data_IF_479170859544
#
_entry.id   IF_479170859544
#
_cell.length_a   1.000
_cell.length_b   1.000
_cell.length_c   1.000
_cell.angle_alpha   90.00
_cell.angle_beta   90.00
_cell.angle_gamma   90.00
#
_symmetry.space_group_name_H-M   'P 1'
#
loop_
_entity.id
_entity.type
_entity.pdbx_description
1 polymer ?
#
# COMPACT_ATOMS: atom_id res chain seq x y z
N UNK A 1 6.98 -4.73 4.37
CA UNK A 1 7.44 -3.55 5.17
C UNK A 1 5.95 -3.48 5.61
N UNK A 2 6.44 -2.71 6.91
CA UNK A 2 5.14 -2.07 7.62
C UNK A 2 5.37 -0.48 7.65
N UNK A 3 4.23 0.41 7.75
CA UNK A 3 4.64 2.02 7.69
C UNK A 3 2.86 2.24 8.50
N UNK A 4 3.52 3.83 9.20
CA UNK A 4 2.10 4.26 10.41
C UNK A 4 2.33 5.78 9.71
N UNK A 5 0.88 6.32 9.77
CA UNK A 5 0.87 7.78 9.48
C UNK A 5 1.30 8.28 10.95
N UNK A 6 1.68 9.68 10.47
CA UNK A 6 2.27 10.72 11.68
C UNK A 6 1.66 10.43 13.11
N UNK A 7 0.58 10.19 13.47
CA UNK A 7 -0.22 10.20 14.24
C UNK A 7 -0.96 8.55 14.15
N UNK A 8 -0.43 8.24 13.62
CA UNK A 8 -0.45 6.47 14.20
C UNK A 8 -2.09 5.71 13.39
N UNK A 9 -2.88 6.52 13.27
CA UNK A 9 -3.98 6.69 12.61
C UNK A 9 -4.65 5.42 11.21
N UNK A 10 -3.34 5.17 10.73
CA UNK A 10 -3.15 4.56 9.64
C UNK A 10 -1.99 3.43 9.65
N UNK A 11 -2.06 2.04 9.57
CA UNK A 11 -1.30 1.41 9.82
C UNK A 11 -0.93 0.52 7.94
N UNK A 12 0.05 0.14 7.40
CA UNK A 12 -0.14 -0.15 6.10
C UNK A 12 0.83 -1.27 5.98
N UNK A 13 0.45 -2.64 5.81
CA UNK A 13 1.76 -3.79 5.34
C UNK A 13 1.85 -3.55 3.80
N UNK A 14 3.02 -3.71 3.61
CA UNK A 14 3.72 -4.45 2.07
C UNK A 14 3.94 -5.81 1.69
N UNK A 15 3.24 -6.23 0.80
CA UNK A 15 3.93 -7.84 0.69
C UNK A 15 4.63 -7.51 -0.60
N UNK A 16 5.99 -7.87 -1.18
CA UNK A 16 6.46 -8.35 -2.55
C UNK A 16 5.15 -9.70 -2.91
N UNK A 17 5.35 -9.87 -4.62
CA UNK A 17 5.08 -11.42 -4.95
C UNK A 17 5.53 -11.53 -6.06
N UNK A 18 6.19 -12.76 -6.07
CA UNK A 18 6.67 -13.04 -7.70
C UNK A 18 6.18 -14.62 -8.40
N UNK A 19 5.65 -14.53 -9.16
CA UNK A 19 5.32 -15.87 -9.62
C UNK A 19 6.27 -16.74 -10.62
N UNK A 20 7.77 -16.41 -10.81
CA UNK A 20 8.99 -16.61 -11.01
C UNK A 20 9.02 -16.50 -12.91
N UNK A 21 9.49 -17.21 -13.54
CA UNK A 21 10.43 -17.17 -14.49
C UNK A 21 9.57 -16.56 -15.88
N UNK A 22 8.18 -17.22 -15.64
CA UNK A 22 7.26 -16.54 -16.72
C UNK A 22 5.93 -15.75 -16.01
N UNK A 23 5.74 -15.50 -14.61
CA UNK A 23 4.87 -15.01 -14.23
C UNK A 23 5.13 -13.47 -13.55
N UNK A 24 3.86 -12.75 -13.63
CA UNK A 24 4.12 -11.53 -12.89
C UNK A 24 4.83 -11.35 -11.32
N UNK A 25 5.44 -9.98 -11.08
CA UNK A 25 6.04 -9.47 -10.18
C UNK A 25 5.35 -8.55 -9.50
N UNK A 26 5.34 -8.26 -8.44
CA UNK A 26 4.79 -7.04 -8.13
C UNK A 26 4.64 -6.88 -6.47
N UNK A 27 3.94 -5.21 -6.30
CA UNK A 27 4.21 -5.11 -4.38
C UNK A 27 2.47 -4.99 -4.27
N UNK A 28 2.06 -5.48 -3.32
CA UNK A 28 0.79 -5.02 -2.65
C UNK A 28 0.84 -4.90 -1.40
N UNK A 29 -0.01 -3.61 -1.05
CA UNK A 29 -0.21 -2.24 0.06
C UNK A 29 -1.58 -3.15 1.37
N UNK A 30 -1.55 -3.18 2.37
CA UNK A 30 -2.69 -3.58 2.86
C UNK A 30 -2.71 -2.52 3.99
N UNK A 31 -4.19 -2.19 4.25
CA UNK A 31 -4.53 -1.24 4.86
C UNK A 31 -5.00 -2.23 6.49
N UNK A 32 -4.43 -1.89 7.39
CA UNK A 32 -4.45 -2.62 9.04
C UNK A 32 -6.29 -1.52 9.24
N UNK A 33 -7.43 -2.45 9.54
CA UNK A 33 -8.66 -2.05 10.24
C UNK A 33 -8.90 -2.55 11.78
N UNK A 34 -9.36 -2.11 12.35
CA UNK A 34 -10.05 -2.79 13.55
C UNK A 34 -10.40 -4.23 13.14
N UNK A 35 -10.18 -4.66 14.91
CA UNK A 35 -9.86 -6.12 14.33
C UNK A 35 -8.89 -6.75 13.70
N UNK A 36 -9.02 -7.84 12.81
CA UNK A 36 -8.64 -8.93 11.79
C UNK A 36 -8.95 -8.10 10.53
N UNK A 37 -9.26 -7.30 10.22
CA UNK A 37 -10.00 -6.68 8.78
C UNK A 37 -8.74 -6.09 8.21
N UNK A 38 -8.57 -6.15 7.10
CA UNK A 38 -7.57 -5.67 6.10
C UNK A 38 -8.28 -5.39 4.59
N UNK A 39 -8.09 -4.14 4.04
CA UNK A 39 -8.51 -3.29 3.15
C UNK A 39 -6.82 -3.69 2.34
N UNK A 40 -7.28 -3.93 1.12
CA UNK A 40 -6.32 -3.94 -0.20
C UNK A 40 -6.44 -2.56 -0.76
N UNK A 41 -5.48 -1.58 -0.83
CA UNK A 41 -5.66 -0.30 -1.18
C UNK A 41 -4.47 0.10 -2.42
N UNK A 42 -3.58 -1.03 -2.33
CA UNK A 42 -2.73 -0.38 -3.71
C UNK A 42 -1.91 -2.01 -3.79
N UNK A 43 -1.83 -1.88 -5.63
CA UNK A 43 -1.49 -2.94 -5.99
C UNK A 43 -0.80 -2.44 -7.06
N UNK A 44 0.44 -2.71 -7.53
CA UNK A 44 1.51 -2.68 -8.64
C UNK A 44 2.26 -3.65 -9.42
N UNK A 45 2.07 -3.65 -10.19
CA UNK A 45 3.12 -4.96 -10.84
C UNK A 45 4.30 -4.32 -11.59
N UNK A 46 5.21 -5.46 -11.85
CA UNK A 46 6.66 -4.92 -12.66
C UNK A 46 7.10 -4.05 -11.43
N UNK A 47 7.17 -4.12 -9.97
CA UNK A 47 7.72 -3.29 -9.02
C UNK A 47 8.68 -4.11 -8.21
N UNK A 48 9.83 -4.04 -8.12
CA UNK A 48 10.52 -4.88 -6.88
C UNK A 48 10.73 -4.20 -4.87
N UNK A 49 10.56 -2.90 -5.32
CA UNK A 49 11.02 -2.05 -4.29
C UNK A 49 9.88 -1.01 -3.82
N UNK A 50 9.65 -0.87 -2.76
CA UNK A 50 8.35 -0.27 -2.21
C UNK A 50 9.18 1.01 -1.33
N UNK A 51 8.77 2.57 -2.30
CA UNK A 51 8.95 3.54 -1.78
C UNK A 51 8.01 4.24 -0.94
N UNK A 52 7.63 4.66 0.14
CA UNK A 52 6.52 4.97 1.11
C UNK A 52 7.17 6.74 1.59
N UNK A 53 6.06 7.49 1.84
CA UNK A 53 6.07 8.65 2.11
C UNK A 53 4.99 9.23 2.47
N UNK A 54 4.86 9.22 3.80
CA UNK A 54 3.83 10.23 4.30
C UNK A 54 3.43 11.71 4.36
N UNK A 55 2.84 12.57 3.33
CA UNK A 55 2.14 13.70 3.08
C UNK A 55 1.61 14.09 3.98
N UNK A 56 0.89 13.61 4.83
CA UNK A 56 0.09 14.07 6.03
C UNK A 56 0.09 12.87 6.77
N UNK A 57 -1.17 13.09 8.18
CA UNK A 57 -1.96 12.09 8.54
C UNK A 57 -2.83 11.15 8.20
N UNK A 58 -3.41 11.47 6.53
CA UNK A 58 -4.11 10.70 5.93
C UNK A 58 -3.93 10.31 4.88
N UNK A 59 -2.94 11.11 4.02
CA UNK A 59 -2.30 10.92 2.71
C UNK A 59 -0.83 10.46 2.72
N UNK A 60 -0.40 9.31 2.16
CA UNK A 60 0.42 8.36 1.69
C UNK A 60 0.83 8.66 0.15
N UNK A 61 2.12 8.64 -0.20
CA UNK A 61 2.76 8.50 -1.36
C UNK A 61 3.24 7.32 -1.41
N UNK A 62 2.83 6.44 -2.53
CA UNK A 62 3.76 4.64 -2.93
C UNK A 62 4.26 4.82 -4.02
N UNK A 63 5.31 4.53 -4.35
CA UNK A 63 6.18 4.91 -5.21
C UNK A 63 5.49 5.80 -6.44
N UNK A 64 5.52 7.09 -5.83
CA UNK A 64 4.82 8.06 -6.52
C UNK A 64 3.57 8.43 -6.89
N UNK A 65 2.65 7.52 -6.59
CA UNK A 65 0.89 7.27 -6.48
C UNK A 65 0.80 7.78 -5.35
N UNK A 66 -0.29 9.26 -5.13
CA UNK A 66 -0.84 9.81 -3.94
C UNK A 66 -2.20 9.19 -3.90
N UNK A 67 -2.52 8.25 -2.21
CA UNK A 67 -3.43 8.33 -2.11
C UNK A 67 -4.30 8.35 -0.61
N UNK A 68 -5.07 9.04 -0.73
CA UNK A 68 -6.35 10.01 0.32
C UNK A 68 -6.99 9.10 1.04
N UNK A 69 -6.35 8.27 2.07
CA UNK A 69 -7.22 6.96 2.83
C UNK A 69 -8.41 7.42 3.67
N UNK A 70 -8.55 8.54 4.25
CA UNK A 70 -9.55 9.10 4.53
C UNK A 70 -10.77 8.91 3.07
N UNK A 71 -10.64 9.40 2.21
CA UNK A 71 -11.51 8.97 1.12
C UNK A 71 -11.73 7.68 0.40
N UNK A 72 -10.98 6.96 1.00
CA UNK A 72 -10.78 5.43 0.83
C UNK A 72 -10.25 5.19 -0.53
N UNK A 73 -9.51 5.96 -1.03
CA UNK A 73 -8.97 6.12 -2.36
C UNK A 73 -7.61 4.51 -2.40
N UNK A 74 -7.95 3.61 -3.58
CA UNK A 74 -7.44 2.80 -3.64
C UNK A 74 -6.33 2.98 -5.48
N UNK A 75 -5.34 2.04 -5.18
CA UNK A 75 -4.64 2.23 -6.76
C UNK A 75 -4.22 0.93 -7.10
N UNK A 76 -4.66 0.25 -8.54
CA UNK A 76 -4.22 -1.29 -9.29
C UNK A 76 -5.79 -2.15 -8.64
N UNK A 77 -7.05 -1.25 -8.49
CA UNK A 77 -7.99 -2.03 -8.12
C UNK A 77 -9.12 -0.90 -8.92
N UNK A 78 -9.40 -1.26 -9.62
CA UNK A 78 -10.75 -0.93 -10.76
C UNK A 78 -11.90 -0.77 -10.13
#
# INVERSE_FOLDING_TARGET
MSTESPDEAYSIDFYSWDQGATGSFGIRGELQGPLWFKKAIYLEEEVDNVKVNWKSNSMIEINGKQLELKNGETYGYE
#
